data_IF_771733636136
#
_entry.id   IF_771733636136
#
_cell.length_a   1.000
_cell.length_b   1.000
_cell.length_c   1.000
_cell.angle_alpha   90.00
_cell.angle_beta   90.00
_cell.angle_gamma   90.00
#
_symmetry.space_group_name_H-M   'P 1'
#
loop_
_entity.id
_entity.type
_entity.pdbx_description
1 polymer ?
#
# COMPACT_ATOMS: atom_id res chain seq x y z
N UNK A 1 24.24 -37.42 -22.42
CA UNK A 1 24.49 -35.78 -23.02
C UNK A 1 22.84 -35.97 -24.26
N UNK A 2 22.53 -34.91 -23.37
CA UNK A 2 21.15 -34.30 -23.74
C UNK A 2 19.70 -33.71 -22.81
N UNK A 3 19.49 -32.66 -22.50
CA UNK A 3 19.96 -31.67 -22.98
C UNK A 3 18.73 -30.73 -21.81
N UNK A 4 19.70 -30.00 -21.24
CA UNK A 4 18.73 -29.04 -19.57
C UNK A 4 18.11 -28.42 -20.77
N UNK A 5 16.49 -28.34 -20.33
CA UNK A 5 15.65 -27.49 -20.73
C UNK A 5 15.19 -26.41 -19.99
N UNK A 6 15.82 -25.05 -19.59
CA UNK A 6 15.37 -24.29 -19.55
C UNK A 6 13.78 -24.00 -19.20
N UNK A 7 13.96 -23.29 -18.22
CA UNK A 7 14.18 -22.24 -17.36
C UNK A 7 12.98 -21.02 -17.42
N UNK A 8 11.71 -21.56 -16.73
CA UNK A 8 11.04 -20.63 -16.07
C UNK A 8 10.52 -21.49 -14.80
N UNK A 9 11.08 -20.11 -13.70
CA UNK A 9 10.15 -20.64 -12.41
C UNK A 9 9.20 -20.36 -12.29
N UNK A 10 8.31 -21.25 -11.24
CA UNK A 10 6.99 -21.75 -10.88
C UNK A 10 6.44 -20.13 -10.28
N UNK A 11 7.68 -19.49 -10.16
CA UNK A 11 7.09 -18.23 -9.20
C UNK A 11 6.31 -17.13 -10.17
N UNK A 12 6.05 -17.23 -11.50
CA UNK A 12 5.72 -16.31 -12.36
C UNK A 12 4.00 -16.38 -12.01
N UNK A 13 3.28 -17.94 -11.91
CA UNK A 13 2.10 -18.01 -11.86
C UNK A 13 1.75 -17.47 -10.80
N UNK A 14 2.62 -18.28 -9.52
CA UNK A 14 1.96 -17.89 -7.99
C UNK A 14 2.05 -16.17 -7.66
N UNK A 15 3.26 -15.64 -8.53
CA UNK A 15 2.73 -13.88 -7.77
C UNK A 15 1.86 -13.57 -8.91
N UNK A 16 1.45 -13.41 -9.91
CA UNK A 16 0.20 -12.97 -10.42
C UNK A 16 -1.21 -13.45 -9.95
N UNK A 17 -1.07 -14.64 -9.67
CA UNK A 17 -2.14 -15.27 -8.85
C UNK A 17 -2.41 -14.19 -7.09
N UNK A 18 -1.31 -14.06 -6.77
CA UNK A 18 -1.81 -13.37 -5.53
C UNK A 18 -1.67 -11.57 -6.02
N UNK A 19 -1.48 -10.99 -7.03
CA UNK A 19 -1.79 -9.71 -7.29
C UNK A 19 -3.30 -10.31 -8.01
N UNK A 20 -3.66 -10.63 -8.49
CA UNK A 20 -4.88 -11.16 -8.94
C UNK A 20 -6.33 -10.84 -7.94
N UNK A 21 -5.52 -11.87 -6.61
CA UNK A 21 -6.80 -12.01 -5.91
C UNK A 21 -6.68 -10.44 -4.97
N UNK A 22 -5.25 -10.00 -4.28
CA UNK A 22 -5.16 -8.55 -4.31
C UNK A 22 -5.94 -7.44 -4.33
N UNK A 23 -6.25 -7.29 -6.29
CA UNK A 23 -7.09 -6.77 -7.10
C UNK A 23 -8.36 -6.79 -6.92
N UNK A 24 -8.82 -8.23 -6.10
CA UNK A 24 -10.49 -8.63 -5.70
C UNK A 24 -10.72 -7.60 -4.59
N UNK A 25 -9.84 -7.39 -4.00
CA UNK A 25 -10.26 -6.30 -2.33
C UNK A 25 -10.23 -5.04 -2.70
N UNK A 26 -11.56 -4.92 -2.32
CA UNK A 26 -12.03 -2.99 -2.70
C UNK A 26 -11.44 -2.42 -1.71
N UNK A 27 -9.93 -2.28 -2.12
CA UNK A 27 -9.13 -1.72 -1.05
C UNK A 27 -9.11 -0.07 -1.65
N UNK A 28 -9.19 1.04 -1.21
CA UNK A 28 -9.52 2.80 -1.82
C UNK A 28 -8.76 2.85 -0.64
N UNK A 29 -6.95 3.35 -1.40
CA UNK A 29 -6.25 3.84 -0.59
C UNK A 29 -6.35 5.42 -0.65
N UNK A 30 -7.13 6.22 -1.45
CA UNK A 30 -7.63 7.33 -1.44
C UNK A 30 -8.27 7.70 -0.16
N UNK A 31 -9.58 6.54 -0.08
CA UNK A 31 -11.01 6.66 0.88
C UNK A 31 -9.58 6.77 2.17
N UNK A 32 -9.12 5.56 2.24
CA UNK A 32 -8.37 5.23 3.23
C UNK A 32 -7.93 6.82 4.01
N UNK A 33 -6.78 7.12 3.02
CA UNK A 33 -5.83 8.23 3.30
C UNK A 33 -7.27 9.31 3.97
N UNK A 34 -8.17 9.77 2.92
CA UNK A 34 -8.94 10.83 3.60
C UNK A 34 -9.30 10.71 4.97
N UNK A 35 -9.74 9.68 5.32
CA UNK A 35 -10.23 9.06 6.69
C UNK A 35 -8.82 9.61 8.19
N UNK A 36 -8.01 8.73 7.74
CA UNK A 36 -6.77 8.99 8.53
C UNK A 36 -6.29 10.32 8.19
N UNK A 37 -6.04 10.96 6.97
CA UNK A 37 -6.10 12.55 7.64
C UNK A 37 -6.86 13.39 8.45
N UNK A 38 -8.48 13.02 7.97
CA UNK A 38 -9.47 13.07 8.78
C UNK A 38 -9.49 13.43 10.46
N UNK A 39 -9.09 12.12 10.62
CA UNK A 39 -8.46 11.47 12.35
C UNK A 39 -7.80 12.19 12.73
N UNK A 40 -5.96 12.83 11.89
CA UNK A 40 -5.21 13.82 12.36
C UNK A 40 -5.74 15.03 12.64
N UNK A 41 -6.66 15.83 12.18
CA UNK A 41 -6.96 16.78 12.37
C UNK A 41 -7.91 17.03 12.92
N UNK A 42 -8.84 15.84 13.74
CA UNK A 42 -9.81 15.38 15.16
C UNK A 42 -8.76 15.69 15.92
N UNK A 43 -7.88 15.10 15.93
CA UNK A 43 -6.78 14.19 17.28
C UNK A 43 -5.65 15.60 17.59
N UNK A 44 -5.38 16.32 16.75
CA UNK A 44 -4.58 18.00 16.84
C UNK A 44 -5.70 18.67 17.59
N UNK A 45 -7.02 18.93 17.44
CA UNK A 45 -7.84 19.93 17.96
C UNK A 45 -7.70 19.36 19.40
N UNK A 46 -7.65 18.56 19.91
CA UNK A 46 -7.68 17.57 21.04
C UNK A 46 -6.53 18.30 21.97
N UNK A 47 -5.37 18.58 21.23
CA UNK A 47 -4.31 18.67 22.04
C UNK A 47 -3.90 19.87 22.94
N UNK A 48 -4.85 21.20 22.97
CA UNK A 48 -5.16 21.79 23.90
C UNK A 48 -6.28 22.00 25.01
N UNK A 49 -6.64 20.40 24.90
CA UNK A 49 -8.34 20.78 25.80
C UNK A 49 -7.24 20.20 27.50
N UNK A 50 -8.10 20.86 28.38
CA UNK A 50 -7.88 20.93 29.95
C UNK A 50 -7.12 19.81 30.48
N UNK A 51 -7.75 18.76 30.09
CA UNK A 51 -7.86 17.27 30.77
C UNK A 51 -6.66 16.47 29.87
N UNK A 52 -5.76 16.53 30.54
CA UNK A 52 -4.65 15.49 30.54
C UNK A 52 -4.76 14.36 29.54
N UNK A 53 -5.82 13.70 29.98
CA UNK A 53 -6.40 12.34 29.54
C UNK A 53 -7.17 12.46 28.43
N UNK A 54 -7.59 13.60 27.96
CA UNK A 54 -7.49 13.77 26.61
C UNK A 54 -6.16 13.96 25.53
N UNK A 55 -5.73 14.70 26.35
CA UNK A 55 -4.16 15.23 25.35
C UNK A 55 -3.65 14.03 25.36
N UNK A 56 -3.43 13.06 26.30
CA UNK A 56 -3.01 11.84 25.67
C UNK A 56 -3.40 10.98 25.02
N UNK A 57 -4.62 10.72 24.93
CA UNK A 57 -5.27 10.11 23.67
C UNK A 57 -5.43 10.62 22.39
N UNK A 58 -5.14 12.10 22.33
CA UNK A 58 -4.66 12.70 21.06
C UNK A 58 -3.26 12.49 20.66
N UNK A 59 -2.13 12.58 21.69
CA UNK A 59 -0.75 12.38 20.89
C UNK A 59 -1.06 10.80 20.54
N UNK A 60 -1.97 9.50 21.03
CA UNK A 60 -1.51 8.00 20.61
C UNK A 60 -2.65 8.34 19.55
N UNK A 61 -3.54 9.09 19.10
CA UNK A 61 -4.44 9.02 18.17
C UNK A 61 -3.46 9.52 16.35
N UNK A 62 -2.53 10.30 17.20
CA UNK A 62 -2.11 10.84 16.17
C UNK A 62 -1.02 9.85 15.85
N UNK A 63 0.12 9.37 16.76
CA UNK A 63 0.77 8.31 16.53
C UNK A 63 0.47 7.20 15.87
N UNK A 64 -1.02 6.55 15.81
CA UNK A 64 -1.37 5.71 15.37
C UNK A 64 -2.23 6.17 13.45
N UNK A 65 -2.82 7.69 13.82
CA UNK A 65 -3.25 7.69 12.51
C UNK A 65 -1.86 8.02 11.29
N UNK A 66 -0.89 9.16 11.82
CA UNK A 66 0.43 8.99 11.02
C UNK A 66 1.37 7.57 10.42
N UNK A 67 1.45 6.99 11.54
CA UNK A 67 1.78 5.32 10.88
C UNK A 67 1.09 4.77 10.35
N UNK A 68 -0.35 5.08 10.56
CA UNK A 68 -0.43 4.00 9.26
C UNK A 68 -0.81 4.73 8.07
N UNK A 69 -0.97 6.09 7.68
CA UNK A 69 -0.84 6.37 6.79
C UNK A 69 0.43 6.78 6.15
N UNK A 70 1.46 6.56 6.72
CA UNK A 70 2.76 6.35 6.04
C UNK A 70 2.49 4.80 5.25
N UNK A 71 2.00 3.64 5.55
CA UNK A 71 2.01 2.60 5.43
C UNK A 71 1.19 2.97 4.47
N UNK A 72 -0.13 3.05 4.25
CA UNK A 72 -1.00 3.80 2.59
C UNK A 72 0.01 4.40 1.89
N UNK A 73 0.76 4.95 2.08
CA UNK A 73 1.51 5.63 1.21
C UNK A 73 2.64 5.14 0.62
N UNK A 74 3.21 4.16 1.14
CA UNK A 74 4.26 3.29 0.64
C UNK A 74 3.39 1.74 -0.17
N UNK A 75 2.38 1.67 0.34
CA UNK A 75 1.72 0.47 -0.34
C UNK A 75 1.15 1.40 -1.72
N UNK A 76 0.99 2.79 -1.39
CA UNK A 76 0.91 2.91 -2.98
C UNK A 76 1.54 3.59 -3.92
N UNK A 77 2.91 3.35 -3.65
CA UNK A 77 4.27 3.54 -4.44
C UNK A 77 4.72 2.28 -5.08
N UNK A 78 4.89 1.21 -3.96
CA UNK A 78 4.88 -0.10 -4.23
C UNK A 78 3.92 -0.55 -5.56
N UNK A 79 2.57 -0.01 -5.74
CA UNK A 79 1.50 -0.31 -6.56
C UNK A 79 1.98 0.78 -8.21
N UNK A 80 2.14 1.29 -7.73
CA UNK A 80 2.48 2.75 -8.70
C UNK A 80 3.90 2.13 -9.28
N UNK A 81 4.80 1.35 -8.45
CA UNK A 81 5.88 1.25 -9.39
C UNK A 81 5.70 -0.30 -10.13
N UNK A 82 4.95 -1.19 -9.62
CA UNK A 82 4.91 -2.43 -9.88
C UNK A 82 3.75 -1.81 -11.03
N UNK A 83 2.90 -1.57 -11.41
CA UNK A 83 2.07 -1.13 -12.41
C UNK A 83 3.59 -0.59 -14.04
N UNK A 84 4.11 0.51 -13.22
CA UNK A 84 5.29 0.81 -14.12
C UNK A 84 6.07 -0.27 -14.79
N UNK A 85 6.37 -1.60 -14.04
CA UNK A 85 6.86 -2.61 -14.33
C UNK A 85 6.44 -3.33 -15.31
N UNK A 86 5.05 -3.61 -15.09
CA UNK A 86 4.19 -4.55 -15.99
C UNK A 86 3.63 -4.18 -17.51
N UNK A 87 3.66 -2.40 -17.11
CA UNK A 87 3.69 -2.00 -18.70
C UNK A 87 4.62 -2.10 -19.48
N UNK A 88 5.87 -2.26 -18.98
CA UNK A 88 7.29 -2.34 -19.74
C UNK A 88 7.35 -3.77 -20.26
N UNK A 89 7.36 -4.38 -19.00
CA UNK A 89 7.16 -5.90 -19.97
C UNK A 89 6.14 -6.50 -20.66
N UNK A 90 5.69 -5.56 -20.92
CA UNK A 90 4.20 -6.01 -21.70
C UNK A 90 4.31 -5.43 -23.08
N UNK A 91 5.53 -4.23 -23.03
CA UNK A 91 5.81 -3.62 -24.29
C UNK A 91 6.87 -4.38 -25.36
N UNK A 92 7.60 -5.19 -24.20
CA UNK A 92 8.65 -5.90 -24.66
C UNK A 92 8.16 -7.10 -25.10
N UNK A 93 7.24 -7.69 -24.33
CA UNK A 93 6.20 -8.64 -25.24
C UNK A 93 5.61 -8.82 -26.62
N UNK A 94 5.12 -7.45 -26.92
CA UNK A 94 4.73 -6.96 -27.93
C UNK A 94 5.65 -6.72 -29.51
N UNK A 95 6.83 -6.63 -28.96
CA UNK A 95 8.16 -6.07 -29.53
C UNK A 95 8.73 -7.17 -30.05
N UNK A 96 8.95 -8.34 -29.52
CA UNK A 96 9.42 -9.49 -29.73
C UNK A 96 8.84 -10.70 -30.78
#
# INVERSE_FOLDING_TARGET
MAGLKGGGTPTHRTYLGRIANRAKLPIDLERITNVLNKALDRAEEMLDDEDKAYRLKAIHSITQAASSLMRVLEVGEQEARLAAVEEALLAQEETS
#
